data_IF_518120628056
#
_entry.id   IF_518120628056
#
_cell.length_a   1.000
_cell.length_b   1.000
_cell.length_c   1.000
_cell.angle_alpha   90.00
_cell.angle_beta   90.00
_cell.angle_gamma   90.00
#
_symmetry.space_group_name_H-M   'P 1'
#
loop_
_entity.id
_entity.type
_entity.pdbx_description
1 polymer ?
#
# COMPACT_ATOMS: atom_id res chain seq x y z
N UNK A 1 9.20 24.32 7.41
CA UNK A 1 9.12 23.11 6.85
C UNK A 1 9.64 23.71 5.19
N UNK A 2 10.12 22.80 4.03
CA UNK A 2 10.51 23.37 2.99
C UNK A 2 9.60 23.26 2.52
N UNK A 3 8.86 23.49 0.58
CA UNK A 3 8.26 23.11 0.40
C UNK A 3 7.59 21.73 0.14
N UNK A 4 9.06 21.11 0.09
CA UNK A 4 8.59 19.98 -0.98
C UNK A 4 8.54 19.30 0.66
N UNK A 5 8.81 18.94 1.42
CA UNK A 5 8.05 17.87 2.53
C UNK A 5 7.22 17.92 3.00
N UNK A 6 6.49 19.25 3.01
CA UNK A 6 5.14 19.10 2.86
C UNK A 6 4.61 18.57 2.06
N UNK A 7 4.53 18.57 0.38
CA UNK A 7 4.29 17.97 -0.50
C UNK A 7 4.70 16.42 -0.14
N UNK A 8 5.76 15.57 0.25
CA UNK A 8 6.08 14.13 0.83
C UNK A 8 5.07 14.07 1.22
N UNK A 9 5.17 14.34 2.61
CA UNK A 9 4.21 14.58 3.75
C UNK A 9 2.51 14.31 3.27
N UNK A 10 1.93 15.23 2.81
CA UNK A 10 0.81 15.35 1.86
C UNK A 10 0.35 14.01 1.05
N UNK A 11 1.35 13.70 -0.36
CA UNK A 11 1.41 12.78 -0.45
C UNK A 11 0.96 11.40 0.05
N UNK A 12 2.26 11.17 1.15
CA UNK A 12 1.98 9.85 1.77
C UNK A 12 0.67 9.49 2.71
N UNK A 13 0.15 11.06 3.51
CA UNK A 13 -1.19 11.08 3.66
C UNK A 13 -2.20 10.62 2.87
N UNK A 14 -2.16 10.83 1.71
CA UNK A 14 -3.65 10.61 0.49
C UNK A 14 -3.27 8.93 0.27
N UNK A 15 -2.18 8.67 -0.28
CA UNK A 15 -1.65 7.53 -0.44
C UNK A 15 -2.17 6.40 0.96
N UNK A 16 -1.85 6.63 2.12
CA UNK A 16 -2.39 6.08 3.39
C UNK A 16 -3.69 5.47 3.07
N UNK A 17 -4.60 6.42 3.22
CA UNK A 17 -6.37 6.88 2.65
C UNK A 17 -6.41 5.72 1.55
N UNK A 18 -5.80 5.83 -0.15
CA UNK A 18 -6.24 5.05 -0.42
C UNK A 18 -6.02 3.66 -0.11
N UNK A 19 -4.53 2.91 0.52
CA UNK A 19 -4.24 2.06 0.91
C UNK A 19 -5.03 1.39 2.12
N UNK A 20 -6.12 2.26 3.03
CA UNK A 20 -6.79 1.68 3.52
C UNK A 20 -8.19 1.46 2.66
N UNK A 21 -8.60 2.08 1.71
CA UNK A 21 -9.61 2.25 0.16
C UNK A 21 -9.57 0.76 -0.15
N UNK A 22 -8.09 0.32 -0.33
CA UNK A 22 -8.17 -0.82 -1.35
C UNK A 22 -7.79 -2.20 -0.26
N UNK A 23 -8.11 -1.92 0.54
CA UNK A 23 -7.39 -2.97 1.49
C UNK A 23 -8.75 -3.57 1.61
N UNK A 24 -9.86 -2.69 2.22
CA UNK A 24 -11.36 -2.85 2.60
C UNK A 24 -12.15 -3.32 1.04
N UNK A 25 -11.76 -2.47 0.15
CA UNK A 25 -12.15 -2.97 -1.59
C UNK A 25 -12.24 -4.58 -1.43
N UNK A 26 -10.86 -5.17 -1.42
CA UNK A 26 -10.66 -6.48 -1.81
C UNK A 26 -10.97 -7.36 -0.52
N UNK A 27 -11.10 -7.04 0.48
CA UNK A 27 -11.68 -7.77 1.62
C UNK A 27 -13.21 -8.22 1.41
N UNK A 28 -13.70 -6.84 1.15
CA UNK A 28 -15.39 -7.05 0.59
C UNK A 28 -15.99 -7.47 -0.33
N UNK A 29 -15.02 -7.25 -1.68
CA UNK A 29 -15.38 -8.25 -2.68
C UNK A 29 -14.79 -9.43 -2.37
N UNK A 30 -14.05 -9.95 -1.75
CA UNK A 30 -13.60 -11.49 -1.80
C UNK A 30 -15.10 -12.13 -0.85
N UNK A 31 -15.09 -11.18 0.49
CA UNK A 31 -16.64 -11.53 0.95
C UNK A 31 -17.77 -11.39 0.14
N UNK A 32 -18.52 -10.95 -0.74
CA UNK A 32 -18.88 -10.89 -1.62
C UNK A 32 -19.28 -11.82 -2.51
N UNK A 33 -18.65 -12.48 -3.51
CA UNK A 33 -17.61 -13.13 -4.17
C UNK A 33 -18.19 -14.69 -4.18
N UNK A 34 -16.76 -14.87 -2.26
CA UNK A 34 -16.93 -16.06 -1.67
C UNK A 34 -17.76 -16.25 -0.98
N UNK A 35 -18.34 -15.57 -0.27
CA UNK A 35 -19.67 -15.53 0.82
C UNK A 35 -19.27 -16.03 2.29
N UNK A 36 -18.00 -16.34 2.48
CA UNK A 36 -17.19 -16.64 4.22
C UNK A 36 -16.66 -15.06 4.16
N UNK A 37 -17.94 -14.04 5.00
CA UNK A 37 -17.36 -13.34 4.91
C UNK A 37 -16.38 -12.88 5.84
N UNK A 38 -16.60 -13.40 7.13
CA UNK A 38 -15.49 -13.48 8.37
C UNK A 38 -14.38 -13.83 8.21
N UNK A 39 -14.31 -15.09 7.59
CA UNK A 39 -13.10 -15.90 6.75
C UNK A 39 -11.94 -14.96 5.82
N UNK A 40 -12.96 -14.37 4.83
CA UNK A 40 -11.89 -13.82 3.57
C UNK A 40 -12.08 -11.96 4.36
N UNK A 41 -12.62 -11.70 4.90
CA UNK A 41 -12.51 -10.75 5.49
C UNK A 41 -10.90 -10.58 6.09
N UNK A 42 -11.23 -11.24 7.16
CA UNK A 42 -9.65 -11.75 8.65
C UNK A 42 -8.58 -12.00 7.54
N UNK A 43 -9.03 -12.96 6.73
CA UNK A 43 -7.60 -13.40 5.92
C UNK A 43 -7.38 -12.13 4.80
N UNK A 44 -7.87 -11.53 4.06
CA UNK A 44 -7.29 -10.52 3.24
C UNK A 44 -6.46 -10.06 4.14
N UNK A 45 -7.26 -9.24 4.79
CA UNK A 45 -6.52 -7.74 6.20
C UNK A 45 -5.32 -8.51 6.57
N UNK A 46 -5.20 -9.27 6.93
CA UNK A 46 -3.71 -9.94 7.45
C UNK A 46 -3.41 -10.54 6.46
N UNK A 47 -3.30 -11.11 5.31
CA UNK A 47 -2.41 -11.39 3.65
C UNK A 47 -1.54 -9.70 3.77
N UNK A 48 -2.84 -8.63 3.65
CA UNK A 48 -2.23 -7.53 3.10
C UNK A 48 -0.78 -6.80 4.42
N UNK A 49 -1.39 -7.12 5.35
CA UNK A 49 -0.51 -6.22 6.51
C UNK A 49 0.59 -7.22 6.57
N UNK A 50 0.29 -8.56 6.31
CA UNK A 50 1.73 -9.29 6.52
C UNK A 50 2.84 -9.08 5.17
N UNK A 51 2.14 -8.60 3.86
CA UNK A 51 3.01 -8.06 2.76
C UNK A 51 3.15 -6.75 2.91
N UNK A 52 2.18 -5.84 3.50
CA UNK A 52 3.45 -4.52 3.61
C UNK A 52 4.56 -4.72 4.78
N UNK A 53 4.62 -5.87 5.46
CA UNK A 53 5.97 -6.37 6.53
C UNK A 53 7.02 -6.49 5.28
N UNK A 54 6.98 -7.81 3.59
CA UNK A 54 7.41 -7.98 2.89
C UNK A 54 8.17 -6.73 2.33
N UNK A 55 6.84 -5.75 2.15
CA UNK A 55 7.15 -4.21 1.41
C UNK A 55 7.99 -3.90 1.99
N UNK A 56 8.12 -3.45 3.47
CA UNK A 56 8.68 -3.30 4.27
C UNK A 56 10.19 -3.64 4.40
N UNK A 57 10.82 -5.16 4.26
CA UNK A 57 11.56 -5.43 4.10
C UNK A 57 12.37 -5.23 2.78
N UNK A 58 11.38 -5.52 1.28
CA UNK A 58 12.09 -5.47 0.14
C UNK A 58 12.38 -3.09 -0.33
N UNK A 59 11.81 -2.59 0.94
CA UNK A 59 12.04 -1.33 0.50
C UNK A 59 13.84 -1.00 1.08
N UNK A 60 14.41 -1.97 1.46
CA UNK A 60 15.96 -1.85 1.84
C UNK A 60 16.97 -2.04 0.38
N UNK A 61 16.33 -2.67 -0.68
CA UNK A 61 16.88 -2.89 -1.91
C UNK A 61 16.98 -1.39 -2.66
N UNK A 62 16.21 -0.91 -2.26
CA UNK A 62 15.82 0.45 -3.20
C UNK A 62 16.97 1.77 -2.40
N UNK A 63 18.20 2.06 -2.58
CA UNK A 63 19.55 2.92 -2.68
C UNK A 63 19.85 3.87 -3.57
N UNK A 64 19.05 4.26 -4.67
CA UNK A 64 19.66 5.05 -5.50
C UNK A 64 18.31 5.75 -6.06
N UNK A 65 18.78 7.14 -6.10
CA UNK A 65 17.05 8.33 -6.20
C UNK A 65 15.85 7.81 -5.76
N UNK A 66 15.86 7.83 -4.17
CA UNK A 66 15.03 7.73 -3.60
C UNK A 66 13.33 8.21 -3.73
N UNK A 67 13.61 10.05 -3.77
CA UNK A 67 12.61 10.86 -4.40
C UNK A 67 11.82 10.63 -5.78
N UNK A 68 12.29 9.98 -6.35
CA UNK A 68 11.82 9.76 -7.86
C UNK A 68 11.07 8.11 -7.49
N UNK A 69 11.82 7.12 -7.15
CA UNK A 69 11.52 5.41 -6.52
C UNK A 69 10.21 5.86 -5.70
N UNK A 70 9.74 7.23 -4.57
CA UNK A 70 8.96 7.01 -4.28
C UNK A 70 7.61 8.08 -4.94
N UNK A 71 7.75 8.59 -6.35
CA UNK A 71 6.61 8.97 -7.36
C UNK A 71 6.46 7.83 -7.90
N UNK A 72 7.36 6.91 -8.07
CA UNK A 72 7.19 5.85 -9.14
C UNK A 72 6.29 4.79 -8.15
N UNK A 73 6.69 4.41 -7.04
CA UNK A 73 5.72 3.76 -5.77
C UNK A 73 4.27 4.50 -6.32
N UNK A 74 4.05 5.71 -5.81
CA UNK A 74 2.74 6.70 -5.98
C UNK A 74 2.25 5.49 -6.84
N UNK A 75 2.43 6.21 -8.41
CA UNK A 75 1.91 6.44 -9.44
C UNK A 75 1.41 4.63 -9.67
N UNK A 76 2.82 3.89 -9.52
CA UNK A 76 2.21 2.57 -9.46
C UNK A 76 0.90 1.68 -8.66
N UNK A 77 0.70 2.44 -7.43
CA UNK A 77 -0.41 1.67 -6.54
C UNK A 77 -1.24 2.76 -7.28
N UNK A 78 -1.46 4.09 -7.49
CA UNK A 78 -2.77 4.21 -8.25
C UNK A 78 -3.02 3.19 -9.10
N UNK A 79 -2.20 3.22 -10.41
CA UNK A 79 -2.64 2.39 -11.16
C UNK A 79 -3.20 1.21 -10.70
N UNK A 80 -2.03 -0.05 -9.96
CA UNK A 80 -2.63 -0.91 -9.45
C UNK A 80 -4.17 -1.39 -8.85
N UNK A 81 -3.83 -0.69 -7.78
CA UNK A 81 -5.12 -0.01 -6.71
C UNK A 81 -6.40 0.24 -7.23
N UNK A 82 -6.54 1.41 -8.04
CA UNK A 82 -7.81 2.33 -8.69
C UNK A 82 -8.07 1.27 -9.74
N UNK A 83 -7.64 0.57 -10.55
CA UNK A 83 -8.02 -0.73 -11.20
C UNK A 83 -8.61 -2.15 -10.99
N UNK A 84 -8.00 -1.85 -9.67
CA UNK A 84 -7.96 -3.34 -8.99
C UNK A 84 -9.64 -4.28 -8.72
N UNK A 85 -10.93 -3.44 -8.62
CA UNK A 85 -11.79 -4.05 -8.50
C UNK A 85 -12.60 -4.53 -9.52
N UNK A 86 -11.85 -3.41 -11.00
CA UNK A 86 -12.15 -3.99 -12.20
C UNK A 86 -11.65 -5.25 -12.86
N UNK A 87 -10.10 -5.02 -11.96
CA UNK A 87 -8.97 -6.73 -12.10
C UNK A 87 -9.90 -7.80 -11.85
N UNK A 88 -10.59 -7.57 -10.36
CA UNK A 88 -11.00 -8.77 -9.55
C UNK A 88 -12.30 -8.83 -10.01
N UNK A 89 -13.27 -8.59 -10.72
CA UNK A 89 -14.30 -8.60 -11.14
C UNK A 89 -14.09 -9.37 -12.54
N UNK A 90 -13.15 -9.07 -13.19
CA UNK A 90 -12.67 -9.75 -14.68
C UNK A 90 -12.32 -10.93 -14.36
N UNK A 91 -11.42 -10.93 -13.07
CA UNK A 91 -10.90 -12.53 -12.81
C UNK A 91 -12.07 -13.28 -12.79
N UNK A 92 -12.64 -13.04 -11.34
CA UNK A 92 -14.26 -13.92 -11.02
C UNK A 92 -14.99 -14.22 -12.13
N UNK A 93 -14.98 -13.47 -13.37
CA UNK A 93 -15.82 -13.74 -14.71
C UNK A 93 -15.06 -14.85 -15.52
N UNK A 94 -13.92 -14.50 -15.50
CA UNK A 94 -13.25 -15.08 -16.68
C UNK A 94 -11.66 -16.20 -16.14
N UNK A 95 -11.13 -16.31 -14.79
CA UNK A 95 -10.08 -16.96 -14.25
C UNK A 95 -10.56 -18.43 -13.58
N UNK A 96 -10.52 -19.01 -13.86
CA UNK A 96 -10.79 -20.28 -13.11
C UNK A 96 -10.64 -20.24 -11.64
N UNK A 97 -9.63 -19.81 -10.79
CA UNK A 97 -8.97 -19.91 -10.18
C UNK A 97 -8.70 -18.11 -9.63
N UNK A 98 -10.16 -17.84 -9.21
CA UNK A 98 -10.34 -16.63 -8.23
C UNK A 98 -10.04 -15.95 -7.35
N UNK A 99 -9.84 -16.87 -6.31
CA UNK A 99 -9.22 -16.62 -5.19
C UNK A 99 -7.61 -16.70 -5.38
N UNK A 100 -7.09 -17.15 -6.10
CA UNK A 100 -5.23 -17.17 -6.70
C UNK A 100 -4.71 -15.62 -7.12
N UNK A 101 -5.68 -15.42 -7.80
CA UNK A 101 -5.90 -14.26 -8.51
C UNK A 101 -5.67 -12.98 -7.32
N UNK A 102 -6.86 -13.01 -6.51
CA UNK A 102 -6.94 -12.32 -5.86
C UNK A 102 -6.04 -12.28 -4.35
N UNK A 103 -5.49 -13.06 -4.22
CA UNK A 103 -3.79 -13.50 -3.66
C UNK A 103 -2.61 -12.24 -3.98
N UNK A 104 -2.23 -12.90 -4.99
CA UNK A 104 -1.21 -12.12 -5.73
C UNK A 104 -2.07 -10.71 -5.56
N UNK A 105 -3.27 -10.01 -6.57
CA UNK A 105 -3.14 -8.32 -6.19
C UNK A 105 -3.46 -8.08 -5.07
N UNK A 106 -3.76 -8.71 -3.55
CA UNK A 106 -3.25 -8.34 -2.28
C UNK A 106 -2.16 -7.56 -1.76
N UNK A 107 -1.11 -9.36 -2.34
CA UNK A 107 0.48 -9.25 -1.85
C UNK A 107 0.90 -8.24 -3.26
N UNK A 108 0.34 -7.91 -3.90
CA UNK A 108 0.93 -6.95 -4.86
C UNK A 108 0.73 -5.70 -4.18
N UNK A 109 -0.30 -5.21 -3.70
CA UNK A 109 -0.58 -3.99 -3.15
C UNK A 109 -0.37 -3.47 -2.01
N UNK A 110 -0.08 -4.31 -0.83
CA UNK A 110 0.25 -4.68 0.28
C UNK A 110 1.59 -4.42 0.31
N UNK A 111 2.33 -5.25 -0.59
CA UNK A 111 3.95 -4.81 -0.62
C UNK A 111 4.13 -3.71 -0.97
N UNK A 112 3.32 -3.20 -2.14
CA UNK A 112 4.07 -2.22 -2.74
C UNK A 112 3.29 -0.88 -1.22
N UNK A 113 2.51 -0.78 -1.04
CA UNK A 113 2.28 0.26 0.40
C UNK A 113 3.72 -0.36 1.56
N UNK A 114 3.79 -1.15 1.64
CA UNK A 114 4.36 -1.30 2.30
C UNK A 114 6.20 -0.72 2.48
N UNK A 115 6.47 -0.75 1.08
CA UNK A 115 7.93 -0.23 0.90
C UNK A 115 8.05 1.71 1.17
N UNK A 116 6.51 2.33 1.54
CA UNK A 116 6.21 3.67 1.05
C UNK A 116 6.76 4.36 2.84
N UNK A 117 6.63 3.80 3.74
CA UNK A 117 6.69 4.53 5.53
C UNK A 117 8.12 3.95 5.19
N UNK A 118 9.28 3.33 5.16
CA UNK A 118 10.69 3.05 5.27
C UNK A 118 11.27 3.96 4.47
N UNK A 119 10.50 4.24 3.03
CA UNK A 119 11.23 4.98 2.03
C UNK A 119 10.98 6.53 2.63
N UNK A 120 9.85 7.34 2.88
CA UNK A 120 9.77 8.39 3.47
C UNK A 120 10.64 8.94 4.39
N UNK A 121 10.99 7.66 5.51
CA UNK A 121 11.57 8.39 6.64
C UNK A 121 12.91 8.58 6.00
N UNK A 122 13.61 7.30 4.86
CA UNK A 122 14.89 7.68 4.51
C UNK A 122 15.09 9.08 4.16
N UNK A 123 14.11 9.18 2.70
CA UNK A 123 14.09 10.98 2.12
C UNK A 123 13.97 11.91 3.07
N UNK A 124 13.32 12.02 4.35
CA UNK A 124 13.23 12.77 5.12
C UNK A 124 14.47 13.24 5.76
N UNK A 125 15.07 11.96 6.22
CA UNK A 125 15.92 11.89 7.20
C UNK A 125 17.23 13.04 6.96
N UNK A 126 16.91 13.84 6.09
CA UNK A 126 18.15 15.55 5.64
C UNK A 126 17.28 16.33 6.43
N UNK A 127 16.41 16.30 6.62
CA UNK A 127 15.69 17.63 7.19
C UNK A 127 15.04 17.31 8.44
N UNK A 128 15.06 16.17 8.99
CA UNK A 128 14.42 16.20 10.89
C UNK A 128 15.03 14.71 11.52
N UNK A 129 15.51 15.11 12.50
CA UNK A 129 15.89 14.08 13.77
C UNK A 129 15.24 13.31 13.65
N UNK A 130 15.88 11.71 13.24
CA UNK A 130 14.59 10.62 13.44
C UNK A 130 13.59 10.86 14.41
N UNK A 131 13.48 11.20 15.53
CA UNK A 131 12.52 10.97 16.01
C UNK A 131 11.82 11.59 15.79
N UNK A 132 11.50 12.87 15.29
CA UNK A 132 10.54 13.93 14.72
C UNK A 132 9.93 13.15 13.24
N UNK A 133 10.85 12.87 12.29
CA UNK A 133 10.40 12.14 11.42
C UNK A 133 9.60 10.88 11.23
N UNK A 134 9.88 9.97 12.29
CA UNK A 134 9.33 8.85 12.63
C UNK A 134 8.04 9.32 13.07
N UNK A 135 7.65 10.27 14.04
CA UNK A 135 6.46 10.91 14.55
C UNK A 135 5.64 11.40 13.44
N UNK A 136 6.06 12.12 12.36
CA UNK A 136 5.53 12.98 11.82
C UNK A 136 4.87 12.07 10.59
N UNK A 137 5.33 10.98 10.15
CA UNK A 137 5.48 10.08 8.96
C UNK A 137 3.88 8.80 9.83
N UNK A 138 4.43 8.59 10.88
CA UNK A 138 3.26 7.70 11.40
C UNK A 138 2.47 8.46 11.87
N UNK A 139 2.32 10.01 11.90
CA UNK A 139 0.88 10.87 11.90
C UNK A 139 0.33 10.68 11.22
N UNK A 140 1.09 11.35 9.83
CA UNK A 140 -0.06 11.37 8.39
C UNK A 140 0.03 9.83 7.95
N UNK A 141 0.36 8.35 8.27
CA UNK A 141 -0.39 7.33 8.34
C UNK A 141 -1.41 6.90 8.74
N UNK A 142 -1.70 7.37 9.56
CA UNK A 142 -2.59 6.58 10.65
C UNK A 142 -3.60 7.53 11.29
N UNK A 143 -3.90 8.55 10.92
CA UNK A 143 -4.52 9.99 11.18
C UNK A 143 -4.94 10.28 9.69
#
# INVERSE_FOLDING_TARGET
>A
MKSKEVALLFGTFIIAICGLVYELLESTLSSYLLGDSIYHFSLIIGLFMSSMGVGAWLSRFVEIHLERAFVWLQMSIALVGGFSAFMLFYAFAYIGNYEAFLYLITILLGSMLGIEIPLIIRILKESFSLKTNISNVFTVDYV
#
